data_IF_706762277512
#
_entry.id   IF_706762277512
#
_cell.length_a   1.000
_cell.length_b   1.000
_cell.length_c   1.000
_cell.angle_alpha   90.00
_cell.angle_beta   90.00
_cell.angle_gamma   90.00
#
_symmetry.space_group_name_H-M   'P 1'
#
loop_
_entity.id
_entity.type
_entity.pdbx_description
1 polymer ?
#
# COMPACT_ATOMS: atom_id res chain seq x y z
N UNK A 1 10.79 4.09 4.76
CA UNK A 1 11.18 3.90 5.81
C UNK A 1 13.01 3.81 5.52
N UNK A 2 13.28 4.68 6.54
CA UNK A 2 14.91 4.97 6.22
C UNK A 2 15.54 4.66 7.73
N UNK A 3 16.43 3.75 7.52
CA UNK A 3 17.01 2.81 8.86
C UNK A 3 17.94 3.86 9.92
N UNK A 4 17.77 4.29 10.81
CA UNK A 4 18.51 4.67 11.83
C UNK A 4 19.78 3.87 12.05
N UNK A 5 21.17 4.84 12.01
CA UNK A 5 22.15 3.86 12.91
C UNK A 5 22.27 3.25 13.88
N UNK A 6 21.27 3.24 14.78
CA UNK A 6 21.07 3.16 16.71
C UNK A 6 20.05 1.92 15.94
N UNK A 7 19.82 1.35 15.21
CA UNK A 7 18.53 0.36 14.75
C UNK A 7 17.24 0.59 15.11
N UNK A 8 17.12 1.77 14.93
CA UNK A 8 15.58 1.99 14.53
C UNK A 8 15.05 2.71 13.34
N UNK A 9 13.54 2.36 13.62
CA UNK A 9 12.88 2.42 12.36
C UNK A 9 12.22 3.66 12.46
N UNK A 10 12.08 4.82 11.58
CA UNK A 10 11.30 5.79 11.77
C UNK A 10 9.72 5.40 10.79
N UNK A 11 8.76 5.44 11.53
CA UNK A 11 7.45 5.08 11.17
C UNK A 11 6.41 6.31 10.75
N UNK A 12 5.97 7.39 10.09
CA UNK A 12 4.94 8.46 10.19
C UNK A 12 5.53 9.59 11.75
N UNK A 13 7.08 9.62 11.45
CA UNK A 13 7.66 10.35 12.15
C UNK A 13 8.31 9.88 13.21
N UNK A 14 7.39 8.79 13.69
CA UNK A 14 8.18 8.38 14.89
C UNK A 14 8.89 7.44 14.88
N UNK A 15 10.15 7.30 16.07
CA UNK A 15 10.73 6.43 16.16
C UNK A 15 10.53 5.12 16.90
N UNK A 16 10.79 3.76 16.19
CA UNK A 16 10.79 2.51 16.92
C UNK A 16 12.26 1.68 16.96
N UNK A 17 12.34 1.23 18.26
CA UNK A 17 13.23 0.03 17.78
C UNK A 17 12.72 -1.06 17.44
N UNK A 18 13.27 -2.23 16.73
CA UNK A 18 12.57 -3.46 15.96
C UNK A 18 11.92 -4.33 17.42
N UNK A 19 12.16 -4.06 18.73
CA UNK A 19 11.34 -4.56 19.32
C UNK A 19 10.11 -4.14 19.47
N UNK A 20 9.99 -2.79 19.14
CA UNK A 20 8.27 -2.12 19.77
C UNK A 20 7.93 -2.40 18.67
N UNK A 21 9.18 -2.16 16.77
CA UNK A 21 8.16 -2.90 15.87
C UNK A 21 7.56 -4.14 15.65
N UNK A 22 8.18 -5.43 15.92
CA UNK A 22 7.77 -6.53 16.43
C UNK A 22 6.83 -6.64 16.89
N UNK A 23 6.72 -5.50 18.56
CA UNK A 23 5.20 -6.08 19.13
C UNK A 23 4.13 -4.93 18.17
N UNK A 24 4.15 -4.29 17.69
CA UNK A 24 3.16 -3.71 17.28
C UNK A 24 2.71 -4.10 15.72
N UNK A 25 3.56 -4.95 15.33
CA UNK A 25 3.09 -6.02 14.25
C UNK A 25 2.07 -7.38 14.64
N UNK A 26 2.79 -7.88 15.68
CA UNK A 26 2.15 -9.07 16.59
C UNK A 26 0.54 -7.89 16.79
N UNK A 27 0.13 -7.06 17.91
CA UNK A 27 -1.29 -6.12 17.92
C UNK A 27 -1.74 -6.08 16.29
N UNK A 28 -0.71 -5.64 15.12
CA UNK A 28 -1.58 -5.33 14.44
C UNK A 28 -2.52 -6.91 13.41
N UNK A 29 -1.38 -7.57 13.31
CA UNK A 29 -2.14 -9.02 13.04
C UNK A 29 -2.96 -9.90 14.39
N UNK A 30 -3.26 -9.04 15.34
CA UNK A 30 -4.19 -10.04 15.96
C UNK A 30 -5.54 -8.82 15.80
N UNK A 31 -5.16 -7.65 15.36
CA UNK A 31 -6.15 -7.29 15.45
C UNK A 31 -6.93 -7.06 14.08
N UNK A 32 -5.98 -7.71 13.02
CA UNK A 32 -6.38 -8.08 11.75
C UNK A 32 -7.22 -9.44 12.34
N UNK A 33 -6.95 -10.34 12.95
CA UNK A 33 -7.72 -11.53 13.21
C UNK A 33 -9.04 -11.70 13.77
N UNK A 34 -9.28 -10.31 14.37
CA UNK A 34 -10.43 -9.92 15.06
C UNK A 34 -11.59 -9.02 14.30
N UNK A 35 -11.49 -8.67 13.25
CA UNK A 35 -12.25 -7.68 11.91
C UNK A 35 -13.30 -8.96 11.65
N UNK A 36 -14.53 -8.07 11.08
CA UNK A 36 -15.80 -8.87 10.93
C UNK A 36 -15.77 -7.66 9.43
N UNK A 37 -15.93 -8.14 8.29
CA UNK A 37 -15.81 -9.47 7.99
C UNK A 37 -14.34 -10.06 8.45
N UNK A 38 -13.96 -11.49 8.14
CA UNK A 38 -12.23 -11.93 8.13
C UNK A 38 -11.69 -11.03 7.24
N UNK A 39 -10.55 -10.75 7.20
CA UNK A 39 -9.66 -10.32 6.14
C UNK A 39 -9.01 -11.51 5.35
N UNK A 40 -9.66 -11.64 4.33
CA UNK A 40 -9.14 -12.70 3.33
C UNK A 40 -7.36 -12.84 3.01
N UNK A 41 -6.74 -13.68 3.27
CA UNK A 41 -5.76 -14.12 3.39
C UNK A 41 -5.01 -13.85 1.35
N UNK A 42 -5.70 -14.78 1.15
CA UNK A 42 -5.80 -15.27 -0.71
C UNK A 42 -7.06 -14.71 -1.75
N UNK A 43 -6.57 -13.96 -2.76
CA UNK A 43 -7.64 -14.00 -3.91
C UNK A 43 -7.36 -14.98 -4.69
N UNK A 44 -9.01 -15.75 -4.70
CA UNK A 44 -9.30 -16.38 -5.32
C UNK A 44 -9.63 -16.17 -6.89
N UNK A 45 -9.56 -16.85 -7.93
CA UNK A 45 -10.05 -16.09 -9.50
C UNK A 45 -11.56 -15.96 -9.45
N UNK A 46 -12.50 -16.81 -8.43
CA UNK A 46 -13.79 -16.60 -8.43
C UNK A 46 -14.36 -15.69 -7.49
N UNK A 47 -13.37 -15.12 -6.83
CA UNK A 47 -13.50 -14.03 -6.20
C UNK A 47 -14.76 -12.69 -6.86
N UNK A 48 -15.76 -12.34 -5.95
CA UNK A 48 -16.53 -11.19 -6.39
C UNK A 48 -15.24 -10.02 -6.53
N UNK A 49 -15.62 -9.69 -7.54
CA UNK A 49 -15.04 -8.22 -7.58
C UNK A 49 -15.75 -6.90 -6.83
N UNK A 50 -14.97 -6.66 -5.27
CA UNK A 50 -15.49 -5.97 -5.07
C UNK A 50 -15.57 -4.18 -5.94
N UNK A 51 -16.05 -3.82 -6.22
CA UNK A 51 -16.09 -2.39 -6.88
C UNK A 51 -16.43 -1.25 -5.65
N UNK A 52 -15.41 -0.68 -5.31
CA UNK A 52 -15.82 0.67 -4.73
C UNK A 52 -15.99 1.29 -5.49
N UNK A 53 -16.89 2.48 -5.35
CA UNK A 53 -17.58 3.47 -5.22
C UNK A 53 -16.72 5.01 -4.62
N UNK A 54 -16.13 6.15 -5.77
CA UNK A 54 -15.66 6.78 -5.03
C UNK A 54 -14.49 6.08 -3.70
N UNK A 55 -13.81 5.48 -4.50
CA UNK A 55 -12.43 5.17 -3.39
C UNK A 55 -11.37 6.47 -3.83
N UNK A 56 -10.45 6.24 -2.09
CA UNK A 56 -9.70 7.52 -2.52
C UNK A 56 -8.60 6.92 -2.80
N UNK A 57 -7.49 8.03 -3.38
CA UNK A 57 -6.59 7.72 -4.45
C UNK A 57 -5.33 8.13 -3.86
N UNK A 58 -3.96 8.09 -4.09
CA UNK A 58 -3.32 8.53 -3.13
C UNK A 58 -1.74 8.30 -4.85
N UNK A 59 -1.01 9.46 -4.65
CA UNK A 59 0.36 9.44 -5.27
C UNK A 59 1.03 8.91 -4.72
N UNK A 60 2.25 8.32 -4.66
CA UNK A 60 3.76 8.87 -4.08
C UNK A 60 4.72 8.88 -5.01
N UNK A 61 6.16 9.70 -4.91
CA UNK A 61 6.95 8.79 -5.68
C UNK A 61 8.17 9.03 -4.70
N UNK A 62 8.92 8.16 -4.77
CA UNK A 62 10.19 7.74 -3.74
C UNK A 62 11.03 8.80 -4.49
N UNK A 63 11.67 9.28 -3.79
CA UNK A 63 13.21 9.59 -3.84
C UNK A 63 14.24 9.42 -3.60
N UNK A 64 14.26 7.87 -4.24
CA UNK A 64 15.48 6.77 -4.43
C UNK A 64 15.84 7.14 -5.61
N UNK A 65 17.47 6.71 -5.70
CA UNK A 65 18.10 7.00 -7.18
C UNK A 65 17.13 6.01 -8.49
N UNK A 66 16.59 5.35 -8.38
CA UNK A 66 15.69 4.23 -9.17
C UNK A 66 14.66 4.80 -9.50
N UNK A 67 13.98 5.90 -8.66
CA UNK A 67 12.56 6.72 -9.00
C UNK A 67 11.71 5.84 -9.17
N UNK A 68 10.83 5.48 -8.17
CA UNK A 68 9.32 4.50 -8.47
C UNK A 68 8.47 5.23 -8.30
N UNK A 69 7.28 5.28 -9.00
CA UNK A 69 6.21 5.46 -8.82
C UNK A 69 4.75 4.85 -8.31
N UNK A 70 4.29 5.04 -6.87
CA UNK A 70 3.56 4.31 -6.22
C UNK A 70 2.02 4.69 -6.17
N UNK A 71 0.62 3.96 -6.84
CA UNK A 71 -0.41 4.88 -6.54
C UNK A 71 -0.84 3.64 -5.19
N UNK A 72 -1.58 4.60 -4.81
CA UNK A 72 -2.29 3.67 -3.20
C UNK A 72 -4.27 4.08 -3.97
N UNK A 73 -4.75 3.06 -3.69
CA UNK A 73 -5.89 2.54 -3.55
C UNK A 73 -6.55 2.25 -1.91
N UNK A 74 -7.57 3.53 -1.60
CA UNK A 74 -8.01 2.47 -0.24
C UNK A 74 -9.55 2.02 -0.27
N UNK A 75 -9.24 0.71 -0.03
CA UNK A 75 -10.33 0.14 -0.04
C UNK A 75 -10.97 0.04 1.63
N UNK A 76 -12.62 0.47 1.72
CA UNK A 76 -12.66 0.47 3.16
C UNK A 76 -12.18 -1.20 4.04
N UNK A 77 -12.53 -1.87 3.28
CA UNK A 77 -12.31 -3.47 4.20
C UNK A 77 -10.85 -3.21 5.01
N UNK A 78 -10.31 -3.21 3.59
CA UNK A 78 -8.59 -3.77 3.21
C UNK A 78 -7.61 -2.44 3.98
N UNK A 79 -8.16 -1.00 3.99
CA UNK A 79 -7.30 -0.12 4.15
C UNK A 79 -6.25 0.19 2.50
N UNK A 80 -5.41 0.59 2.89
CA UNK A 80 -4.46 1.06 1.51
C UNK A 80 -3.89 0.03 1.07
N UNK A 81 -3.80 -0.38 -0.56
CA UNK A 81 -3.54 -1.53 -1.37
C UNK A 81 -2.60 0.07 -1.82
N UNK A 82 -1.29 -1.01 -1.99
CA UNK A 82 -0.20 0.03 -2.64
C UNK A 82 0.35 -0.75 -4.04
N UNK A 83 0.38 0.10 -4.78
CA UNK A 83 1.09 -0.58 -6.38
C UNK A 83 2.40 0.13 -6.70
N UNK A 84 3.26 -0.41 -6.90
CA UNK A 84 4.68 0.27 -7.37
C UNK A 84 5.17 -0.34 -8.49
N UNK A 85 5.22 0.77 -9.11
CA UNK A 85 6.00 1.16 -10.94
C UNK A 85 7.29 1.18 -10.83
N UNK A 86 8.17 0.50 -11.72
CA UNK A 86 9.14 1.44 -12.31
C UNK A 86 8.33 2.00 -12.96
N UNK A 87 9.96 3.08 -13.03
CA UNK A 87 9.57 4.34 -14.52
C UNK A 87 9.22 4.25 -15.96
N UNK A 88 9.35 2.72 -16.25
CA UNK A 88 8.83 2.59 -17.71
C UNK A 88 7.55 2.39 -17.03
N UNK A 89 7.15 1.35 -16.86
CA UNK A 89 5.90 0.90 -16.55
C UNK A 89 5.04 1.92 -16.44
N UNK A 90 5.28 2.59 -15.20
CA UNK A 90 4.58 4.16 -14.45
C UNK A 90 4.26 4.85 -15.51
N UNK A 91 4.92 4.66 -17.13
CA UNK A 91 4.89 5.82 -18.28
C UNK A 91 3.91 5.32 -18.63
N UNK A 92 4.00 3.97 -19.29
CA UNK A 92 3.02 2.97 -19.77
C UNK A 92 1.43 2.93 -19.43
N UNK A 93 1.70 2.85 -18.21
CA UNK A 93 0.16 3.20 -17.58
C UNK A 93 -0.56 4.38 -17.50
N UNK A 94 0.76 5.64 -17.73
CA UNK A 94 -0.03 6.92 -17.94
C UNK A 94 -0.55 7.65 -19.32
N UNK A 95 0.09 6.73 -20.05
CA UNK A 95 -0.23 6.92 -21.49
C UNK A 95 -1.18 6.14 -21.78
N UNK A 96 -1.72 4.88 -21.46
CA UNK A 96 -2.67 3.65 -21.22
C UNK A 96 -4.36 4.52 -20.80
N UNK A 97 -4.11 5.27 -19.92
CA UNK A 97 -4.60 6.20 -19.04
C UNK A 97 -5.66 7.08 -19.79
N UNK A 98 -4.47 8.21 -20.60
CA UNK A 98 -4.74 9.47 -20.79
C UNK A 98 -5.46 8.84 -22.67
N UNK A 99 -4.76 7.50 -23.04
CA UNK A 99 -5.62 7.55 -24.26
C UNK A 99 -7.41 7.04 -24.12
N UNK A 100 -7.58 6.13 -22.50
CA UNK A 100 -9.08 5.80 -22.14
C UNK A 100 -10.06 6.61 -22.26
N UNK A 101 -9.40 7.95 -21.47
CA UNK A 101 -10.24 9.19 -20.24
C UNK A 101 -10.43 9.80 -21.51
N UNK A 102 -10.04 9.53 -23.60
CA UNK A 102 -10.25 10.23 -24.69
C UNK A 102 -11.57 9.59 -25.22
N UNK A 103 -11.94 8.48 -24.77
CA UNK A 103 -12.88 7.47 -25.72
C UNK A 103 -14.40 7.43 -24.82
#
# INVERSE_FOLDING_TARGET
MTPNTDGTLTVLGQQFSTRQLEALMHQLAQARNQMQPPVQEEVTADMPVLVQHDADFAVAQTQTPERHVSFGLRHLGFGWIFFTFSRERAKFIGEALLQRSKG
#
